data_IF_047775159006
#
_entry.id   IF_047775159006
#
_cell.length_a   1.000
_cell.length_b   1.000
_cell.length_c   1.000
_cell.angle_alpha   90.00
_cell.angle_beta   90.00
_cell.angle_gamma   90.00
#
_symmetry.space_group_name_H-M   'P 1'
#
loop_
_entity.id
_entity.type
_entity.pdbx_description
1 polymer ?
#
# COMPACT_ATOMS: atom_id res chain seq x y z
N UNK A 1 0.37 19.71 33.09
CA UNK A 1 0.68 19.14 31.28
C UNK A 1 0.41 19.77 30.39
N UNK A 2 1.64 20.31 29.39
CA UNK A 2 1.31 21.42 28.41
C UNK A 2 0.74 20.07 27.19
N UNK A 3 -0.68 20.55 26.94
CA UNK A 3 -0.99 19.92 25.57
C UNK A 3 -0.24 20.35 24.15
N UNK A 4 0.25 19.20 23.55
CA UNK A 4 1.44 19.87 22.06
C UNK A 4 0.33 20.49 21.49
N UNK A 5 0.39 21.45 21.11
CA UNK A 5 -0.70 21.89 19.34
C UNK A 5 -0.93 20.78 18.51
N UNK A 6 -1.13 20.57 17.74
CA UNK A 6 -1.70 19.59 16.37
C UNK A 6 -0.44 19.73 15.53
N UNK A 7 0.26 21.01 15.19
CA UNK A 7 1.41 21.13 14.57
C UNK A 7 2.53 20.96 15.05
N UNK A 8 3.04 20.71 16.49
CA UNK A 8 3.83 20.39 17.31
C UNK A 8 3.94 18.47 17.13
N UNK A 9 2.35 18.07 17.67
CA UNK A 9 2.26 16.55 17.49
C UNK A 9 2.68 15.70 15.94
N UNK A 10 2.38 16.52 15.30
CA UNK A 10 2.21 16.43 13.37
C UNK A 10 4.37 16.25 13.26
N UNK A 11 4.92 17.17 13.79
CA UNK A 11 6.46 17.56 13.77
C UNK A 11 7.28 16.43 14.34
N UNK A 12 6.39 15.98 16.08
CA UNK A 12 7.14 14.97 16.38
C UNK A 12 7.23 13.61 15.78
N UNK A 13 6.35 13.65 15.39
CA UNK A 13 6.12 12.14 14.39
C UNK A 13 6.57 11.67 13.49
N UNK A 14 6.86 12.56 12.31
CA UNK A 14 7.91 12.67 11.23
C UNK A 14 9.46 12.43 11.34
N UNK A 15 9.82 12.87 12.98
CA UNK A 15 11.16 12.56 12.93
C UNK A 15 12.00 10.94 13.32
N UNK A 16 10.62 10.36 14.11
CA UNK A 16 11.41 8.86 14.36
C UNK A 16 11.25 7.87 13.39
N UNK A 17 12.60 6.86 12.94
CA UNK A 17 13.22 6.23 11.97
C UNK A 17 12.00 4.94 12.02
N UNK A 18 11.19 4.65 13.10
CA UNK A 18 10.24 3.93 12.85
C UNK A 18 8.61 4.58 12.12
N UNK A 19 9.29 5.41 11.11
CA UNK A 19 7.59 6.14 11.00
C UNK A 19 8.36 6.19 9.67
N UNK A 20 9.09 6.36 9.23
CA UNK A 20 9.38 6.29 7.57
C UNK A 20 8.86 5.22 6.68
N UNK A 21 8.83 3.84 7.39
CA UNK A 21 7.71 2.59 6.46
C UNK A 21 6.24 3.67 6.29
N UNK A 22 5.48 4.57 7.29
CA UNK A 22 4.60 5.26 6.93
C UNK A 22 4.43 6.82 5.80
N UNK A 23 5.68 7.11 5.86
CA UNK A 23 5.99 8.33 4.93
C UNK A 23 6.11 8.36 3.42
N UNK A 24 5.60 8.63 2.89
CA UNK A 24 5.89 8.62 1.23
C UNK A 24 6.84 9.31 1.27
N UNK A 25 7.99 8.64 0.05
CA UNK A 25 8.92 9.22 -0.35
C UNK A 25 8.81 10.45 -1.19
N UNK A 26 10.04 11.50 -1.30
CA UNK A 26 10.14 12.45 -1.88
C UNK A 26 10.49 12.06 -3.38
N UNK A 27 9.38 12.70 -4.21
CA UNK A 27 9.38 12.18 -5.78
C UNK A 27 10.50 12.92 -6.90
N UNK A 28 11.64 13.70 -6.13
CA UNK A 28 12.73 14.63 -6.46
C UNK A 28 13.34 14.04 -7.42
N UNK A 29 14.59 14.29 -8.52
CA UNK A 29 14.78 14.01 -9.83
C UNK A 29 14.86 12.60 -10.65
N UNK A 30 13.10 12.52 -10.92
CA UNK A 30 13.02 11.49 -11.69
C UNK A 30 12.48 11.90 -13.08
N UNK A 31 13.14 10.79 -13.65
CA UNK A 31 13.03 10.78 -15.44
C UNK A 31 11.32 10.84 -15.32
N UNK A 32 10.66 11.66 -16.04
CA UNK A 32 9.16 11.78 -16.09
C UNK A 32 8.95 10.36 -16.87
N UNK A 33 7.43 9.56 -16.80
CA UNK A 33 7.54 7.93 -17.37
C UNK A 33 5.35 8.55 -17.62
N UNK A 34 5.13 9.40 -18.60
CA UNK A 34 3.71 9.25 -18.56
C UNK A 34 3.19 7.89 -19.14
N UNK A 35 3.92 7.46 -19.45
CA UNK A 35 3.02 6.21 -20.54
C UNK A 35 2.68 5.62 -19.26
N UNK A 36 3.83 5.16 -18.48
CA UNK A 36 3.72 4.11 -17.24
C UNK A 36 2.61 4.83 -16.29
N UNK A 37 2.78 5.86 -16.25
CA UNK A 37 1.41 6.37 -15.34
C UNK A 37 0.04 6.46 -16.08
N UNK A 38 -0.08 6.59 -17.32
CA UNK A 38 -1.39 6.41 -17.70
C UNK A 38 -1.77 5.35 -17.49
N UNK A 39 -0.69 4.20 -17.85
CA UNK A 39 -1.00 2.55 -17.72
C UNK A 39 -1.58 2.44 -16.25
N UNK A 40 -1.01 2.61 -15.41
CA UNK A 40 -1.74 2.65 -14.04
C UNK A 40 -2.66 3.51 -13.80
N UNK A 41 -3.04 4.28 -14.29
CA UNK A 41 -4.53 4.69 -14.30
C UNK A 41 -5.49 3.75 -15.04
N UNK A 42 -5.03 3.41 -16.40
CA UNK A 42 -6.29 2.57 -16.92
C UNK A 42 -6.37 1.46 -16.27
N UNK A 43 -5.42 0.93 -15.91
CA UNK A 43 -5.55 -0.57 -15.04
C UNK A 43 -6.45 -0.20 -13.67
N UNK A 44 -6.55 1.00 -12.96
CA UNK A 44 -6.94 1.23 -11.79
C UNK A 44 -8.57 1.63 -12.12
N UNK A 45 -9.48 1.92 -13.37
CA UNK A 45 -10.02 2.08 -13.97
C UNK A 45 -11.27 0.77 -14.11
N UNK A 46 -9.94 -0.50 -14.74
CA UNK A 46 -10.99 -1.48 -14.71
C UNK A 46 -10.82 -2.59 -13.45
N UNK A 47 -9.23 -2.30 -12.23
CA UNK A 47 -9.57 -2.82 -11.36
C UNK A 47 -8.81 -2.16 -10.10
N UNK A 48 -9.41 -2.62 -9.04
CA UNK A 48 -9.48 -1.87 -7.69
C UNK A 48 -7.99 -1.89 -7.42
N UNK A 49 -7.43 -3.13 -7.86
CA UNK A 49 -5.87 -3.27 -7.13
C UNK A 49 -5.27 -3.27 -8.52
N UNK A 50 -3.66 -2.73 -8.48
CA UNK A 50 -2.50 -2.55 -9.18
C UNK A 50 -1.28 -2.99 -8.73
N UNK A 51 -0.78 -4.16 -8.96
CA UNK A 51 0.77 -4.83 -8.82
C UNK A 51 1.79 -4.57 -9.99
N UNK A 52 2.43 -3.71 -9.26
CA UNK A 52 3.32 -3.55 -10.04
C UNK A 52 4.74 -4.46 -9.69
N UNK A 53 5.18 -5.14 -10.76
CA UNK A 53 6.24 -6.47 -10.26
C UNK A 53 7.60 -6.07 -11.44
N UNK A 54 8.89 -5.69 -10.64
CA UNK A 54 10.23 -5.61 -11.23
C UNK A 54 11.40 -5.34 -10.43
N UNK A 55 12.50 -5.68 -10.99
CA UNK A 55 13.75 -5.85 -10.00
C UNK A 55 13.76 -4.93 -9.26
N UNK A 56 15.06 -5.23 -8.90
CA UNK A 56 14.98 -3.86 -7.22
C UNK A 56 15.48 -2.87 -8.63
N UNK A 57 15.80 -1.62 -8.41
CA UNK A 57 16.40 -0.47 -8.84
C UNK A 57 15.90 -0.08 -9.95
N UNK A 58 14.61 -0.61 -10.34
CA UNK A 58 14.00 -0.09 -11.50
C UNK A 58 12.88 0.74 -11.58
N UNK A 59 12.98 1.83 -10.33
CA UNK A 59 12.23 3.15 -9.76
C UNK A 59 11.13 2.62 -9.52
N UNK A 60 10.34 1.71 -9.24
CA UNK A 60 8.99 1.42 -8.56
C UNK A 60 8.38 2.40 -8.05
N UNK A 61 8.77 2.55 -6.68
CA UNK A 61 9.02 4.14 -5.39
C UNK A 61 8.81 4.96 -6.14
N UNK A 62 9.38 5.40 -6.61
CA UNK A 62 9.64 6.99 -7.72
C UNK A 62 8.57 7.05 -8.18
N UNK A 63 8.16 5.81 -9.05
CA UNK A 63 7.16 6.17 -10.08
C UNK A 63 6.06 5.83 -9.40
N UNK A 64 5.45 5.31 -8.24
CA UNK A 64 4.31 5.54 -7.45
C UNK A 64 4.60 6.61 -6.60
N UNK A 65 5.70 7.28 -6.04
CA UNK A 65 5.45 8.48 -6.03
C UNK A 65 4.94 9.64 -6.93
N UNK A 66 5.65 9.58 -8.23
CA UNK A 66 4.95 10.45 -9.24
C UNK A 66 3.60 10.59 -9.45
N UNK A 67 3.13 9.17 -9.33
CA UNK A 67 1.46 8.38 -10.05
C UNK A 67 0.79 9.19 -8.93
N UNK A 68 1.16 9.42 -7.55
CA UNK A 68 0.33 9.81 -6.57
C UNK A 68 0.66 11.57 -6.57
N UNK A 69 1.50 12.20 -7.53
CA UNK A 69 1.63 13.77 -7.93
C UNK A 69 0.74 14.13 -9.09
N UNK A 70 0.49 13.41 -9.88
CA UNK A 70 -0.71 13.58 -11.09
C UNK A 70 -1.93 13.21 -10.17
N UNK A 71 -2.27 12.70 -9.33
CA UNK A 71 -3.82 12.27 -8.70
C UNK A 71 -4.08 13.25 -7.33
N UNK A 72 -5.17 13.87 -7.64
CA UNK A 72 -5.84 14.89 -6.49
C UNK A 72 -6.20 13.76 -5.13
N UNK A 73 -6.06 12.60 -5.26
CA UNK A 73 -6.29 11.55 -3.98
C UNK A 73 -5.78 11.60 -2.85
N UNK A 74 -5.92 11.23 -2.08
CA UNK A 74 -5.52 11.27 -0.83
C UNK A 74 -4.86 9.41 -0.86
N UNK A 75 -3.49 10.07 -0.16
CA UNK A 75 -2.52 8.63 -0.41
C UNK A 75 -2.05 8.00 1.17
N UNK A 76 -2.06 6.78 1.63
CA UNK A 76 -2.01 6.29 2.45
C UNK A 76 -0.65 5.68 2.30
N UNK A 77 0.63 5.46 2.95
CA UNK A 77 1.64 4.96 2.21
C UNK A 77 2.42 3.60 3.22
N UNK A 78 2.26 2.59 2.64
CA UNK A 78 2.95 1.18 3.79
C UNK A 78 3.75 0.71 3.06
N UNK A 79 5.41 1.27 3.90
CA UNK A 79 6.42 0.25 3.30
C UNK A 79 6.63 -1.16 4.08
N UNK A 80 6.52 -2.28 3.33
CA UNK A 80 6.29 -3.48 4.31
C UNK A 80 8.11 -3.61 4.34
N UNK A 81 7.98 -4.12 5.89
CA UNK A 81 9.56 -4.76 5.73
C UNK A 81 9.72 -5.54 6.98
N UNK A 82 11.12 -6.57 7.07
CA UNK A 82 11.00 -7.71 7.84
C UNK A 82 10.36 -8.17 8.87
N UNK A 83 10.11 -6.54 9.82
CA UNK A 83 9.05 -6.69 11.00
C UNK A 83 7.60 -6.88 10.51
N UNK A 84 7.23 -7.42 9.10
CA UNK A 84 6.17 -7.06 8.90
C UNK A 84 5.41 -8.76 9.35
N UNK A 85 6.77 -9.64 9.01
CA UNK A 85 6.10 -10.56 10.10
C UNK A 85 5.19 -11.27 10.75
N UNK A 86 5.63 -10.28 11.76
CA UNK A 86 4.68 -10.97 12.92
C UNK A 86 3.65 -9.53 12.58
N UNK A 87 2.24 -10.45 13.01
CA UNK A 87 1.04 -9.59 12.50
C UNK A 87 0.50 -8.25 13.84
N UNK A 88 1.25 -8.67 14.89
CA UNK A 88 1.13 -7.42 15.78
C UNK A 88 1.76 -6.11 15.47
N UNK A 89 3.12 -6.46 14.56
CA UNK A 89 3.71 -5.30 13.73
C UNK A 89 3.26 -4.38 12.80
N UNK A 90 2.42 -5.24 11.88
CA UNK A 90 1.73 -4.75 10.58
C UNK A 90 0.42 -4.20 10.85
N UNK A 91 -0.04 -5.37 11.84
CA UNK A 91 -1.64 -4.08 11.91
C UNK A 91 -1.30 -2.80 13.21
N UNK A 92 -0.33 -3.03 14.08
CA UNK A 92 -0.25 -1.59 14.57
C UNK A 92 0.21 -0.18 13.83
N UNK A 93 1.37 -0.74 13.02
CA UNK A 93 1.74 0.45 11.60
C UNK A 93 0.80 0.44 10.89
N UNK A 94 0.60 -0.20 10.45
CA UNK A 94 -0.94 0.02 9.33
C UNK A 94 -2.02 1.12 9.72
N UNK A 95 -2.32 0.88 11.13
CA UNK A 95 -3.15 1.40 12.42
C UNK A 95 -2.74 2.78 12.51
N UNK A 96 -1.64 3.20 12.56
CA UNK A 96 -0.95 4.43 12.67
C UNK A 96 -1.12 5.38 11.56
N UNK A 97 -0.68 4.74 10.08
CA UNK A 97 -0.91 5.93 8.77
C UNK A 97 -2.70 5.57 8.36
N UNK A 98 -3.17 4.85 9.22
CA UNK A 98 -4.72 5.29 8.59
C UNK A 98 -5.05 6.39 9.74
N UNK A 99 -4.59 6.38 10.78
CA UNK A 99 -4.94 7.53 11.77
C UNK A 99 -5.03 8.93 11.33
N UNK A 100 -3.63 9.30 10.89
CA UNK A 100 -3.42 10.17 9.87
C UNK A 100 -4.19 10.69 8.89
N UNK A 101 -5.25 10.19 8.38
CA UNK A 101 -6.11 10.21 7.22
C UNK A 101 -7.59 10.26 7.91
N UNK A 102 -7.82 9.19 9.14
CA UNK A 102 -9.26 8.66 9.36
C UNK A 102 -9.16 8.60 11.15
N UNK A 103 -10.11 9.67 11.58
CA UNK A 103 -10.60 9.60 13.22
C UNK A 103 -10.86 8.64 13.98
N UNK A 104 -11.36 7.72 13.12
CA UNK A 104 -12.17 6.26 13.42
C UNK A 104 -11.03 5.33 12.93
N UNK A 105 -10.37 4.91 14.37
CA UNK A 105 -9.09 3.64 14.10
C UNK A 105 -10.06 2.42 14.52
N UNK A 106 -9.40 1.81 13.66
CA UNK A 106 -9.71 0.11 13.45
C UNK A 106 -10.01 -0.55 14.78
N UNK A 107 -10.38 -1.91 14.56
CA UNK A 107 -10.13 -2.87 15.88
C UNK A 107 -8.40 -3.30 16.48
N UNK A 108 -7.87 -3.13 17.54
CA UNK A 108 -6.58 -2.81 18.09
C UNK A 108 -6.18 -4.48 17.76
N UNK A 109 -5.17 -5.14 17.39
CA UNK A 109 -5.06 -6.61 17.26
C UNK A 109 -4.68 -7.07 18.50
N UNK A 110 -4.92 -8.07 19.25
CA UNK A 110 -4.08 -8.84 20.24
C UNK A 110 -4.27 -9.67 19.80
N UNK A 111 -2.95 -10.81 20.72
CA UNK A 111 -2.44 -12.41 20.67
C UNK A 111 -3.39 -13.04 20.63
N UNK A 112 -4.99 -12.99 20.99
CA UNK A 112 -6.24 -14.12 20.84
C UNK A 112 -6.64 -13.86 19.72
N UNK A 113 -6.25 -13.06 18.73
CA UNK A 113 -6.36 -12.66 17.17
C UNK A 113 -5.88 -13.79 16.52
N UNK A 114 -4.92 -14.58 16.57
CA UNK A 114 -3.84 -15.26 15.74
C UNK A 114 -4.58 -16.60 16.17
N UNK A 115 -5.51 -16.78 17.00
CA UNK A 115 -6.46 -17.85 16.83
C UNK A 115 -7.28 -18.20 15.58
N UNK A 116 -7.90 -17.22 15.34
CA UNK A 116 -8.58 -16.75 13.91
C UNK A 116 -8.04 -15.49 13.30
N UNK A 117 -7.26 -15.15 12.66
CA UNK A 117 -6.17 -14.30 12.37
C UNK A 117 -7.26 -13.50 10.56
N UNK A 118 -7.82 -14.62 9.98
CA UNK A 118 -8.53 -14.56 8.81
C UNK A 118 -9.73 -13.60 8.93
N UNK A 119 -10.57 -13.98 10.25
CA UNK A 119 -11.29 -13.25 10.37
C UNK A 119 -11.10 -11.94 11.21
N UNK A 120 -10.30 -11.99 11.61
CA UNK A 120 -9.52 -10.24 12.65
C UNK A 120 -9.30 -9.81 11.14
N UNK A 121 -8.39 -10.34 10.36
CA UNK A 121 -8.00 -9.34 9.09
C UNK A 121 -9.15 -8.67 8.70
N UNK A 122 -10.37 -9.74 7.87
CA UNK A 122 -11.50 -9.16 7.44
C UNK A 122 -12.53 -7.81 8.08
N UNK A 123 -12.57 -8.12 9.54
CA UNK A 123 -13.13 -7.21 10.62
C UNK A 123 -12.48 -6.00 10.24
N UNK A 124 -11.19 -6.14 10.76
CA UNK A 124 -9.99 -4.87 10.35
C UNK A 124 -10.33 -4.38 9.40
N UNK A 125 -9.53 -4.51 7.90
CA UNK A 125 -10.20 -4.17 7.36
C UNK A 125 -10.94 -3.21 6.15
N UNK A 126 -12.29 -3.98 7.11
CA UNK A 126 -13.65 -3.90 6.64
C UNK A 126 -14.10 -2.12 7.37
N UNK A 127 -13.69 -2.59 9.23
CA UNK A 127 -13.70 -0.95 9.77
C UNK A 127 -12.59 0.12 8.75
N UNK A 128 -11.70 -0.28 8.77
CA UNK A 128 -10.48 0.55 8.08
C UNK A 128 -10.83 1.58 6.79
N UNK A 129 -11.12 0.09 6.15
CA UNK A 129 -11.74 0.89 4.41
C UNK A 129 -13.20 1.67 4.60
N UNK A 130 -14.32 1.63 5.80
CA UNK A 130 -15.51 1.94 6.12
C UNK A 130 -15.30 3.40 7.05
N UNK A 131 -13.98 4.17 7.45
CA UNK A 131 -13.60 4.96 7.94
C UNK A 131 -13.10 6.14 6.57
N UNK A 132 -12.58 5.48 5.54
CA UNK A 132 -11.80 6.31 4.53
C UNK A 132 -13.27 6.85 3.42
N UNK A 133 -13.62 8.07 4.15
CA UNK A 133 -14.87 8.63 3.71
C UNK A 133 -14.84 9.14 2.06
N UNK A 134 -13.38 9.54 1.95
CA UNK A 134 -12.86 10.03 0.53
C UNK A 134 -12.21 8.46 -0.40
N UNK A 135 -11.99 9.38 -1.78
CA UNK A 135 -11.38 8.29 -2.66
C UNK A 135 -9.95 8.53 -1.74
N UNK A 136 -9.29 7.23 -1.86
CA UNK A 136 -8.24 7.30 -1.15
C UNK A 136 -7.47 6.45 -1.73
N UNK A 137 -5.77 6.18 -2.06
CA UNK A 137 -5.13 5.49 -2.69
C UNK A 137 -4.06 4.45 -1.78
N UNK A 138 -4.34 3.53 -1.02
CA UNK A 138 -3.28 2.90 -0.20
C UNK A 138 -2.46 2.73 -1.30
N UNK A 139 -0.83 2.59 -0.89
CA UNK A 139 0.42 2.31 -1.77
C UNK A 139 1.30 1.36 -0.36
N UNK A 140 0.86 0.01 -0.93
CA UNK A 140 1.84 -0.87 -0.26
C UNK A 140 2.91 -1.13 -0.79
N UNK A 141 4.47 -0.98 -0.51
CA UNK A 141 5.53 -0.90 -0.78
C UNK A 141 6.72 -2.12 -0.16
N UNK A 142 7.07 -2.71 -1.09
CA UNK A 142 8.16 -3.93 -0.78
C UNK A 142 7.32 -5.09 -0.40
N UNK A 143 6.18 -5.53 -1.00
CA UNK A 143 5.52 -6.67 0.06
C UNK A 143 6.27 -7.32 -0.40
N UNK A 144 7.08 -7.76 -0.48
CA UNK A 144 8.41 -9.22 -1.07
C UNK A 144 8.82 -8.97 -0.03
N UNK A 145 9.09 -8.67 1.15
CA UNK A 145 9.67 -8.20 2.15
C UNK A 145 9.22 -8.80 3.29
N UNK A 146 8.04 -9.48 3.51
CA UNK A 146 7.28 -10.13 4.61
C UNK A 146 6.82 -11.51 3.21
N UNK A 147 6.49 -11.37 2.19
CA UNK A 147 5.90 -12.34 0.78
C UNK A 147 6.05 -13.94 1.69
N UNK A 148 7.44 -14.26 1.93
CA UNK A 148 7.66 -15.47 2.25
C UNK A 148 6.59 -16.20 3.72
N UNK A 149 5.92 -15.32 4.12
CA UNK A 149 5.51 -15.81 5.81
C UNK A 149 4.01 -15.99 5.16
N UNK A 150 3.25 -16.96 5.64
CA UNK A 150 1.79 -17.36 5.10
C UNK A 150 0.76 -16.62 6.09
N UNK A 151 1.46 -15.93 6.88
CA UNK A 151 0.28 -15.04 7.55
C UNK A 151 0.02 -13.72 7.37
N UNK A 152 1.21 -13.09 6.63
CA UNK A 152 1.11 -11.94 6.13
C UNK A 152 0.60 -12.48 4.73
N UNK A 153 0.47 -13.27 3.64
CA UNK A 153 0.16 -13.23 2.15
C UNK A 153 -2.04 -13.34 2.96
N UNK A 154 -1.82 -14.52 4.62
CA UNK A 154 -3.65 -14.79 4.72
C UNK A 154 -4.03 -13.25 4.80
N UNK A 155 -3.40 -12.15 5.25
CA UNK A 155 -3.79 -10.83 5.92
C UNK A 155 -3.86 -10.46 4.82
N UNK A 156 -3.09 -10.27 3.76
CA UNK A 156 -2.95 -9.26 2.46
C UNK A 156 -4.48 -9.88 1.59
N UNK A 157 -4.61 -11.50 1.82
CA UNK A 157 -5.50 -11.81 0.93
C UNK A 157 -7.19 -11.17 1.22
N UNK A 158 -7.13 -10.82 2.47
CA UNK A 158 -7.84 -10.54 3.37
C UNK A 158 -7.91 -9.02 3.25
N UNK A 159 -7.24 -8.28 3.13
CA UNK A 159 -7.36 -6.97 2.92
C UNK A 159 -7.47 -6.57 1.58
N UNK A 160 -7.17 -7.28 0.39
CA UNK A 160 -7.47 -6.71 -0.91
C UNK A 160 -8.43 -7.47 -1.33
N UNK A 161 -9.04 -8.25 -0.88
CA UNK A 161 -10.91 -8.65 -0.95
C UNK A 161 -11.68 -7.98 -0.22
N UNK A 162 -11.37 -6.93 0.09
CA UNK A 162 -11.94 -6.60 1.08
C UNK A 162 -11.67 -4.88 0.33
N UNK A 163 -11.73 -4.24 -0.21
CA UNK A 163 -11.36 -2.82 -1.39
C UNK A 163 -12.43 -2.76 -1.52
N UNK A 164 -13.10 -1.97 -0.91
CA UNK A 164 -14.20 -1.06 -1.69
C UNK A 164 -13.77 -0.14 -2.88
N UNK A 165 -15.06 0.12 -3.53
CA UNK A 165 -15.11 0.74 -5.06
C UNK A 165 -14.01 2.31 -4.25
N UNK A 166 -14.44 2.99 -3.67
CA UNK A 166 -13.66 4.35 -3.22
C UNK A 166 -12.44 4.07 -2.88
N UNK A 167 -11.90 2.97 -2.77
CA UNK A 167 -10.51 2.86 -2.64
C UNK A 167 -9.96 2.14 -3.59
N UNK A 168 -8.75 2.93 -4.16
CA UNK A 168 -7.41 1.90 -4.73
C UNK A 168 -6.59 1.47 -4.56
N UNK A 169 -5.94 0.46 -4.82
CA UNK A 169 -4.65 0.28 -3.67
C UNK A 169 -3.50 -0.45 -4.81
N UNK A 170 -2.38 0.25 -5.17
CA UNK A 170 -0.92 -0.09 -5.66
C UNK A 170 0.19 -0.86 -4.54
N UNK A 171 0.31 -2.25 -5.10
CA UNK A 171 1.24 -3.05 -4.74
C UNK A 171 2.37 -2.96 -5.36
N UNK A 172 3.37 -3.06 -4.72
CA UNK A 172 5.15 -2.68 -5.33
C UNK A 172 5.67 -3.57 -4.99
N UNK A 173 6.43 -4.64 -5.94
CA UNK A 173 6.57 -6.04 -5.52
C UNK A 173 7.98 -6.20 -6.03
N UNK A 174 8.85 -7.13 -6.18
CA UNK A 174 9.92 -7.63 -6.52
C UNK A 174 9.44 -8.94 -7.85
N UNK A 175 8.24 -9.41 -7.66
CA UNK A 175 7.90 -10.50 -7.78
C UNK A 175 6.30 -10.25 -8.07
N UNK A 176 5.98 -11.40 -8.85
CA UNK A 176 4.29 -11.35 -9.50
C UNK A 176 3.40 -11.30 -7.94
N UNK A 177 2.31 -11.45 -8.38
CA UNK A 177 1.17 -11.67 -6.61
C UNK A 177 1.50 -13.21 -6.59
N UNK A 178 1.70 -13.43 -5.34
CA UNK A 178 1.26 -14.89 -4.56
C UNK A 178 -0.09 -15.54 -5.13
N UNK A 179 0.33 -17.09 -4.76
CA UNK A 179 -0.63 -17.91 -5.22
C UNK A 179 -2.16 -17.51 -4.37
N UNK A 180 -1.83 -16.81 -3.14
CA UNK A 180 -3.27 -16.72 -2.17
C UNK A 180 -3.76 -15.51 -2.80
N UNK A 181 -3.20 -14.84 -3.32
CA UNK A 181 -3.95 -13.44 -4.85
C UNK A 181 -4.66 -14.07 -5.72
N UNK A 182 -4.66 -15.72 -6.32
CA UNK A 182 -4.87 -15.52 -7.79
C UNK A 182 -6.47 -15.75 -8.17
N UNK A 183 -6.99 -15.67 -7.08
CA UNK A 183 -8.75 -15.81 -7.32
C UNK A 183 -8.91 -14.00 -7.77
N UNK A 184 -7.90 -13.45 -6.80
CA UNK A 184 -8.23 -11.59 -7.49
C UNK A 184 -7.81 -11.44 -8.89
N UNK A 185 -6.68 -12.27 -9.42
CA UNK A 185 -6.70 -12.06 -10.66
C UNK A 185 -7.77 -12.80 -11.41
N UNK A 186 -8.36 -13.81 -11.42
CA UNK A 186 -9.24 -14.66 -12.01
C UNK A 186 -10.52 -13.80 -12.18
N UNK A 187 -11.07 -13.39 -11.17
CA UNK A 187 -11.91 -12.14 -10.92
C UNK A 187 -11.29 -10.93 -11.81
N UNK A 188 -10.70 -10.25 -12.27
CA UNK A 188 -9.90 -9.20 -12.59
C UNK A 188 -10.34 -7.98 -11.63
N UNK A 189 -10.08 -8.10 -10.19
CA UNK A 189 -9.66 -7.61 -9.00
C UNK A 189 -8.94 -6.90 -9.20
N UNK A 190 -7.85 -7.66 -9.56
CA UNK A 190 -6.19 -7.36 -9.55
C UNK A 190 -5.51 -7.60 -11.14
N UNK A 191 -4.96 -6.34 -11.38
CA UNK A 191 -4.41 -6.04 -12.72
C UNK A 191 -2.86 -5.65 -12.32
N UNK A 192 -1.95 -6.49 -13.16
CA UNK A 192 -0.79 -6.88 -13.18
C UNK A 192 -0.01 -5.66 -14.24
N UNK A 193 1.32 -5.24 -14.03
CA UNK A 193 2.29 -4.66 -14.62
C UNK A 193 3.71 -4.96 -13.84
N UNK A 194 3.99 -6.02 -14.73
CA UNK A 194 5.14 -6.22 -14.95
C UNK A 194 5.99 -5.40 -15.57
N UNK A 195 7.67 -6.09 -15.50
CA UNK A 195 8.80 -5.67 -16.04
C UNK A 195 8.35 -5.33 -17.30
N UNK A 196 7.77 -5.68 -18.58
CA UNK A 196 7.79 -5.77 -19.05
C UNK A 196 7.48 -3.94 -19.77
N UNK A 197 6.15 -3.70 -18.97
CA UNK A 197 5.47 -2.54 -19.20
C UNK A 197 6.20 -1.51 -18.62
N UNK A 198 7.28 -1.57 -17.68
CA UNK A 198 7.84 -0.59 -17.05
C UNK A 198 9.46 -0.38 -17.73
N UNK A 199 9.41 -1.32 -18.45
CA UNK A 199 10.92 -1.22 -19.60
C UNK A 199 10.53 0.69 -20.60
N UNK A 200 11.89 1.39 -19.90
CA UNK A 200 12.31 2.50 -21.09
C UNK A 200 12.17 2.23 -22.35
N UNK A 201 10.91 3.17 -23.52
CA UNK A 201 11.27 3.02 -24.72
C UNK A 201 12.53 3.80 -24.92
N UNK A 202 12.67 3.41 -26.26
CA UNK A 202 14.06 4.33 -26.99
C UNK A 202 13.43 5.49 -26.73
N UNK A 203 12.08 5.88 -26.96
CA UNK A 203 11.77 7.98 -26.80
C UNK A 203 11.99 8.08 -25.67
N UNK A 204 11.61 7.48 -24.74
CA UNK A 204 12.23 7.90 -23.32
C UNK A 204 13.56 7.69 -23.05
N UNK A 205 14.57 7.18 -23.83
CA UNK A 205 16.12 6.99 -23.32
C UNK A 205 17.13 8.37 -24.60
N UNK A 206 16.28 8.84 -25.03
CA UNK A 206 16.87 9.93 -26.08
C UNK A 206 16.95 10.99 -25.42
#
# INVERSE_FOLDING_TARGET
>A
ARELTPTARRRMLTSSPFLSKINRPQSGGIVPRPRVLGLIRQRHEASPIVWVSSLAGSGKTKLAASYLDTTAQRAIWYEVDGGDTDPANFFHYLGIACAMHSPAAPPPFTPDHLFDLAAFARRYFRALFSALAEPTLLVIENYHAAEAEPSFNLIMREALSAVPRHVRVLVLSRFSPPPELARLQANQELALLDWQHLKLTEEETG
#
